data_IF_861562911717
#
_entry.id   IF_861562911717
#
_cell.length_a   1.000
_cell.length_b   1.000
_cell.length_c   1.000
_cell.angle_alpha   90.00
_cell.angle_beta   90.00
_cell.angle_gamma   90.00
#
_symmetry.space_group_name_H-M   'P 1'
#
loop_
_entity.id
_entity.type
_entity.pdbx_description
1 polymer ?
#
# COMPACT_ATOMS: atom_id res chain seq x y z
N UNK A 1 36.60 -37.90 -25.78
CA UNK A 1 37.03 -36.59 -25.13
C UNK A 1 35.57 -35.90 -24.54
N UNK A 2 35.56 -35.96 -22.76
CA UNK A 2 34.44 -35.43 -22.21
C UNK A 2 34.08 -33.67 -22.69
N UNK A 3 32.97 -33.47 -23.02
CA UNK A 3 33.14 -31.79 -22.17
C UNK A 3 31.57 -31.56 -22.10
N UNK A 4 30.86 -31.35 -20.88
CA UNK A 4 29.45 -31.09 -20.08
C UNK A 4 29.85 -29.26 -19.61
N UNK A 5 29.76 -28.76 -20.36
CA UNK A 5 29.12 -27.33 -19.79
C UNK A 5 28.24 -27.18 -19.07
N UNK A 6 27.98 -27.36 -17.98
CA UNK A 6 27.17 -26.70 -16.84
C UNK A 6 27.15 -25.55 -17.28
N UNK A 7 26.17 -25.06 -17.70
CA UNK A 7 25.98 -23.21 -17.39
C UNK A 7 25.00 -23.35 -15.87
N UNK A 8 25.70 -22.79 -15.08
CA UNK A 8 25.37 -22.20 -13.56
C UNK A 8 24.81 -21.42 -13.98
N UNK A 9 23.03 -21.35 -13.68
CA UNK A 9 22.74 -19.91 -13.98
C UNK A 9 22.26 -19.95 -11.95
N UNK A 10 23.13 -19.23 -11.98
CA UNK A 10 22.81 -18.26 -10.15
C UNK A 10 22.32 -17.28 -10.23
N UNK A 11 20.81 -17.27 -10.56
CA UNK A 11 19.51 -16.09 -9.86
C UNK A 11 20.06 -16.40 -8.61
N UNK A 12 20.67 -15.16 -8.20
CA UNK A 12 20.93 -14.86 -7.05
C UNK A 12 19.17 -14.08 -6.68
N UNK A 13 18.76 -15.29 -5.71
CA UNK A 13 17.43 -15.33 -5.23
C UNK A 13 16.91 -14.36 -4.44
N UNK A 14 16.24 -12.76 -4.95
CA UNK A 14 15.75 -11.72 -4.67
C UNK A 14 15.63 -12.08 -3.12
N UNK A 15 15.88 -11.49 -2.05
CA UNK A 15 15.11 -11.39 -0.77
C UNK A 15 13.87 -10.94 -0.90
N UNK A 16 13.66 -9.75 -1.64
CA UNK A 16 12.35 -9.03 -1.70
C UNK A 16 12.22 -9.37 -3.16
N UNK A 17 11.04 -9.86 -3.70
CA UNK A 17 10.19 -9.77 -4.99
C UNK A 17 9.10 -9.62 -5.09
N UNK A 18 8.51 -9.02 -5.78
CA UNK A 18 7.11 -8.72 -6.62
C UNK A 18 6.97 -9.39 -7.50
N UNK A 19 5.13 -9.71 -7.33
CA UNK A 19 4.31 -10.29 -8.19
C UNK A 19 3.20 -9.23 -8.53
N UNK A 20 3.26 -8.59 -9.86
CA UNK A 20 2.06 -7.94 -10.14
C UNK A 20 0.52 -8.95 -10.67
N UNK A 21 0.04 -8.05 -10.25
CA UNK A 21 -1.43 -8.65 -10.95
C UNK A 21 -2.60 -7.42 -11.55
N UNK A 22 -3.40 -8.10 -11.97
CA UNK A 22 -4.10 -6.34 -12.21
C UNK A 22 -4.87 -5.67 -10.85
N UNK A 23 -4.33 -4.66 -10.45
CA UNK A 23 -5.04 -3.93 -10.05
C UNK A 23 -4.41 -4.10 -8.23
N UNK A 24 -3.03 -5.10 -8.55
CA UNK A 24 -2.57 -5.19 -6.98
C UNK A 24 -0.94 -6.03 -7.49
N UNK A 25 -0.20 -5.80 -5.99
CA UNK A 25 1.11 -6.44 -6.48
C UNK A 25 1.96 -7.04 -5.17
N UNK A 26 1.74 -8.29 -5.24
CA UNK A 26 2.00 -8.70 -3.80
C UNK A 26 3.96 -8.41 -4.00
N UNK A 27 3.83 -8.65 -2.57
CA UNK A 27 5.19 -8.16 -1.70
C UNK A 27 5.77 -9.70 -1.22
N UNK A 28 6.24 -10.43 -1.74
CA UNK A 28 7.41 -11.49 -0.91
C UNK A 28 8.49 -11.07 0.28
N UNK A 29 8.70 -12.00 0.82
CA UNK A 29 10.01 -11.64 1.81
C UNK A 29 10.71 -12.98 1.51
N UNK A 30 12.07 -13.52 1.35
CA UNK A 30 12.41 -14.61 1.81
C UNK A 30 11.31 -15.86 0.64
N UNK A 31 10.62 -15.29 -0.31
CA UNK A 31 10.39 -16.30 -0.89
C UNK A 31 8.61 -16.26 -0.24
N UNK A 32 8.21 -15.59 0.74
CA UNK A 32 6.71 -15.62 1.53
C UNK A 32 6.15 -14.42 1.90
N UNK A 33 4.91 -14.72 1.42
CA UNK A 33 3.99 -13.66 1.36
C UNK A 33 4.20 -12.42 2.64
N UNK A 34 4.09 -11.26 2.48
CA UNK A 34 4.34 -10.61 3.27
C UNK A 34 3.40 -9.19 3.60
N UNK A 35 2.74 -8.55 2.31
CA UNK A 35 1.49 -7.94 2.05
C UNK A 35 1.29 -7.72 0.41
N UNK A 36 0.15 -6.98 0.07
CA UNK A 36 -0.10 -6.56 -1.10
C UNK A 36 -0.49 -4.96 -1.41
N UNK A 37 -0.06 -4.88 -2.38
CA UNK A 37 -0.36 -3.49 -2.12
C UNK A 37 -1.86 -3.15 -3.45
N UNK A 38 -2.78 -2.92 -2.85
CA UNK A 38 -3.97 -2.62 -3.53
C UNK A 38 -4.32 -1.21 -4.29
N UNK A 39 -4.29 -1.52 -5.84
CA UNK A 39 -4.64 0.10 -6.40
C UNK A 39 -5.69 0.19 -7.45
N UNK A 40 -6.91 -0.52 -7.76
CA UNK A 40 -7.86 -1.11 -8.52
C UNK A 40 -8.75 0.65 -8.51
N UNK A 41 -8.95 1.04 -9.57
CA UNK A 41 -9.51 2.49 -9.85
C UNK A 41 -10.77 2.80 -9.10
N UNK A 42 -11.45 1.39 -8.78
CA UNK A 42 -12.72 1.51 -7.85
C UNK A 42 -12.57 1.82 -6.29
N UNK A 43 -11.37 1.56 -6.02
CA UNK A 43 -11.09 1.68 -4.49
C UNK A 43 -10.65 3.45 -3.85
N UNK A 44 -11.20 3.88 -2.58
CA UNK A 44 -11.56 4.66 -2.07
C UNK A 44 -10.14 5.45 -2.17
N UNK A 45 -9.07 4.20 -1.68
CA UNK A 45 -7.60 4.84 -2.04
C UNK A 45 -6.94 3.65 -1.87
N UNK A 46 -5.53 3.26 -2.38
CA UNK A 46 -4.45 2.38 -2.21
C UNK A 46 -3.94 1.82 -0.46
N UNK A 47 -4.28 0.92 -0.70
CA UNK A 47 -4.06 0.52 0.52
C UNK A 47 -3.23 -1.21 0.67
N UNK A 48 -2.38 -1.45 1.69
CA UNK A 48 -1.68 -2.80 1.89
C UNK A 48 -2.43 -3.79 2.84
N UNK A 49 -2.65 -4.89 2.26
CA UNK A 49 -3.08 -5.76 3.05
C UNK A 49 -2.95 -7.08 2.98
N UNK A 50 -3.23 -8.21 3.21
CA UNK A 50 -2.56 -8.30 5.17
C UNK A 50 -1.26 -7.37 5.50
N UNK A 51 -0.77 -7.31 6.22
CA UNK A 51 0.39 -7.27 6.68
C UNK A 51 0.68 -8.82 7.42
N UNK A 52 1.59 -9.32 7.23
CA UNK A 52 2.60 -10.87 7.92
C UNK A 52 3.68 -10.76 8.61
N UNK A 53 3.66 -10.96 9.88
CA UNK A 53 5.20 -11.83 9.94
C UNK A 53 5.92 -12.80 9.19
N UNK A 54 7.16 -12.73 9.57
CA UNK A 54 8.36 -13.87 9.03
C UNK A 54 7.80 -14.70 8.93
N UNK A 55 6.94 -15.60 9.74
CA UNK A 55 6.07 -17.12 10.05
C UNK A 55 4.77 -17.06 9.82
N UNK A 56 4.32 -15.94 9.20
CA UNK A 56 2.86 -16.05 7.87
C UNK A 56 1.83 -15.43 9.17
N UNK A 57 1.88 -15.13 10.46
CA UNK A 57 0.80 -14.67 11.20
C UNK A 57 0.55 -13.18 10.79
N UNK A 58 -1.01 -13.45 10.53
CA UNK A 58 -1.47 -11.16 10.00
C UNK A 58 -1.92 -11.13 11.40
N UNK A 59 -1.45 -9.52 11.20
CA UNK A 59 -0.90 -8.85 12.67
C UNK A 59 -1.84 -7.27 11.97
N UNK A 60 -2.90 -7.59 11.26
CA UNK A 60 -3.54 -6.64 10.83
C UNK A 60 -5.03 -7.01 10.63
N UNK A 61 -6.33 -6.57 10.78
CA UNK A 61 -7.66 -6.73 10.97
C UNK A 61 -7.84 -7.21 9.56
N UNK A 62 -8.66 -8.28 9.18
CA UNK A 62 -9.70 -9.11 7.67
C UNK A 62 -10.51 -7.64 7.58
N UNK A 63 -11.33 -7.47 8.48
CA UNK A 63 -12.46 -6.66 7.37
C UNK A 63 -12.04 -5.48 6.96
N UNK A 64 -12.71 -4.90 6.26
CA UNK A 64 -13.51 -5.08 5.64
C UNK A 64 -12.90 -6.09 4.18
N UNK A 65 -11.91 -6.18 4.07
CA UNK A 65 -11.52 -7.27 2.83
C UNK A 65 -11.69 -8.45 3.03
N UNK A 66 -12.06 -9.33 4.46
CA UNK A 66 -12.80 -10.67 4.48
C UNK A 66 -13.74 -10.23 5.70
N UNK A 67 -14.76 -10.19 4.77
CA UNK A 67 -16.04 -9.91 5.48
C UNK A 67 -16.14 -10.61 6.84
N UNK A 68 -15.51 -12.20 6.80
CA UNK A 68 -16.29 -13.06 7.51
C UNK A 68 -14.55 -13.85 8.53
N UNK A 69 -13.60 -12.91 8.47
CA UNK A 69 -12.55 -13.22 9.28
C UNK A 69 -12.65 -13.79 10.78
N UNK A 70 -12.15 -14.86 10.73
CA UNK A 70 -12.16 -15.74 11.98
C UNK A 70 -11.58 -14.84 13.19
N UNK A 71 -12.85 -14.82 14.22
CA UNK A 71 -12.10 -14.12 15.65
C UNK A 71 -12.80 -12.20 15.25
N UNK A 72 -13.24 -11.80 14.66
CA UNK A 72 -13.95 -10.19 14.51
C UNK A 72 -15.12 -10.61 14.50
N UNK A 73 -15.42 -9.51 15.10
CA UNK A 73 -16.45 -9.33 15.67
C UNK A 73 -17.61 -9.11 14.50
N UNK A 74 -18.52 -9.94 14.09
CA UNK A 74 -19.22 -9.31 13.24
C UNK A 74 -20.20 -7.68 12.73
N UNK A 75 -19.80 -7.27 14.02
CA UNK A 75 -20.14 -5.88 13.62
C UNK A 75 -19.11 -4.91 12.63
N UNK A 76 -19.92 -4.10 11.12
CA UNK A 76 -18.88 -4.20 10.22
C UNK A 76 -18.56 -2.80 10.49
N UNK A 77 -17.81 -2.28 11.96
CA UNK A 77 -17.95 -0.96 12.41
C UNK A 77 -16.20 -0.79 11.27
N UNK A 78 -16.28 0.70 11.19
CA UNK A 78 -15.17 1.57 10.55
C UNK A 78 -14.29 0.78 8.98
N UNK A 79 -15.48 0.94 8.27
CA UNK A 79 -15.11 -0.18 6.95
C UNK A 79 -14.27 0.26 6.34
N UNK A 80 -13.70 2.07 6.50
CA UNK A 80 -12.27 2.33 6.22
C UNK A 80 -10.84 2.30 6.81
N UNK A 81 -10.86 1.06 7.45
CA UNK A 81 -9.60 0.81 8.10
C UNK A 81 -9.55 -0.52 6.89
N UNK A 82 -8.48 -0.24 6.19
CA UNK A 82 -8.10 -1.03 5.16
C UNK A 82 -6.51 -1.23 5.90
N UNK A 83 -6.22 -2.44 6.60
CA UNK A 83 -4.83 -2.70 6.79
C UNK A 83 -3.70 -1.04 7.37
N UNK A 84 -2.94 -1.39 6.61
CA UNK A 84 -1.83 -0.13 6.27
C UNK A 84 -2.30 0.40 4.99
N UNK A 85 -1.96 2.42 5.32
CA UNK A 85 -2.67 3.36 4.06
C UNK A 85 -2.23 4.54 4.51
N UNK A 86 -2.10 5.51 3.82
CA UNK A 86 -1.91 6.72 4.08
C UNK A 86 -3.07 7.75 3.44
N UNK A 87 -3.30 8.59 4.88
CA UNK A 87 -4.60 9.31 4.31
C UNK A 87 -4.68 11.21 5.68
N UNK A 88 -5.09 11.82 4.77
CA UNK A 88 -5.78 13.17 6.20
C UNK A 88 -7.14 13.02 6.32
N UNK A 89 -7.81 13.23 7.33
CA UNK A 89 -9.38 13.25 7.72
C UNK A 89 -9.81 14.62 7.36
N UNK A 90 -8.84 15.91 6.98
CA UNK A 90 -9.73 16.88 6.25
C UNK A 90 -8.91 17.59 5.48
N UNK A 91 -8.75 17.67 3.98
CA UNK A 91 -8.10 18.66 3.05
C UNK A 91 -8.97 19.12 2.57
N UNK A 92 -9.02 20.53 2.94
CA UNK A 92 -9.60 22.07 1.84
C UNK A 92 -11.05 21.57 2.13
N UNK A 93 -11.76 21.17 3.52
CA UNK A 93 -13.14 21.03 3.65
C UNK A 93 -13.54 19.18 3.25
N UNK A 94 -12.46 18.50 2.93
CA UNK A 94 -12.89 17.30 2.01
C UNK A 94 -12.25 16.22 2.50
N UNK A 95 -13.37 15.16 2.83
CA UNK A 95 -12.77 13.97 3.61
C UNK A 95 -12.07 13.13 2.88
N UNK A 96 -10.82 12.62 3.13
CA UNK A 96 -9.93 11.66 2.29
C UNK A 96 -9.98 10.28 3.18
N UNK A 97 -10.54 9.65 4.61
CA UNK A 97 -10.58 8.86 5.57
C UNK A 97 -11.93 8.42 5.44
N UNK A 98 -12.93 8.10 5.51
CA UNK A 98 -14.09 8.18 5.35
C UNK A 98 -14.27 7.41 4.07
N UNK A 99 -15.19 6.39 4.19
CA UNK A 99 -15.99 5.50 3.06
C UNK A 99 -17.68 5.78 3.76
N UNK A 100 -18.50 6.74 2.65
CA UNK A 100 -19.11 7.01 2.83
C UNK A 100 -19.52 8.41 4.19
N UNK A 101 -18.53 9.40 3.68
CA UNK A 101 -18.40 10.75 4.02
C UNK A 101 -19.47 11.57 3.33
N UNK A 102 -20.23 12.77 4.08
CA UNK A 102 -20.96 13.73 2.94
C UNK A 102 -20.02 14.39 1.98
N UNK A 103 -19.13 15.15 2.54
CA UNK A 103 -18.09 15.45 1.04
C UNK A 103 -16.38 14.41 1.89
N UNK A 104 -16.68 13.55 0.33
CA UNK A 104 -16.14 12.53 0.21
C UNK A 104 -14.80 12.64 -1.34
N UNK A 105 -13.45 12.64 -0.99
CA UNK A 105 -12.24 12.28 -1.86
C UNK A 105 -12.06 10.97 -1.96
N UNK A 106 -10.86 11.11 -3.06
CA UNK A 106 -10.60 9.83 -3.40
C UNK A 106 -9.10 10.15 -3.41
N UNK A 107 -8.21 9.18 -3.44
CA UNK A 107 -6.45 9.30 -3.41
C UNK A 107 -6.62 8.32 -4.56
N UNK A 108 -6.33 8.31 -5.70
CA UNK A 108 -6.53 7.36 -7.01
C UNK A 108 -4.70 7.03 -7.37
N UNK A 109 -4.80 5.74 -7.36
CA UNK A 109 -3.47 5.85 -8.13
C UNK A 109 -2.78 6.26 -9.63
N UNK A 110 -2.14 6.55 -9.77
CA UNK A 110 -1.39 7.29 -11.02
C UNK A 110 -0.32 6.47 -11.48
N UNK A 111 1.06 6.19 -11.22
CA UNK A 111 1.63 6.04 -11.75
C UNK A 111 2.60 4.46 -10.62
N UNK A 112 3.31 3.74 -11.13
CA UNK A 112 4.33 3.39 -10.75
C UNK A 112 5.65 3.73 -11.17
N UNK A 113 6.06 4.24 -10.26
CA UNK A 113 7.55 5.49 -10.72
C UNK A 113 8.59 4.33 -10.50
N UNK A 114 8.40 3.29 -9.31
CA UNK A 114 9.79 2.26 -9.54
C UNK A 114 8.96 0.89 -9.02
N UNK A 115 9.58 -0.02 -9.49
CA UNK A 115 9.52 -1.58 -8.98
C UNK A 115 10.77 -2.38 -9.10
N UNK A 116 11.74 -2.63 -8.00
CA UNK A 116 12.61 -3.17 -7.88
C UNK A 116 12.79 -4.44 -6.27
N UNK A 117 12.92 -5.44 -6.92
CA UNK A 117 13.40 -6.56 -5.97
C UNK A 117 15.25 -6.11 -5.67
N UNK A 118 15.44 -7.05 -4.82
CA UNK A 118 16.76 -7.14 -4.33
C UNK A 118 16.97 -7.93 -3.29
N UNK A 119 18.60 -8.42 -2.96
CA UNK A 119 19.06 -9.34 -1.81
C UNK A 119 18.55 -9.18 -0.22
N UNK A 120 18.50 -7.08 -0.36
CA UNK A 120 18.44 -6.82 0.92
C UNK A 120 16.92 -6.00 1.22
N UNK A 121 16.72 -5.77 0.44
CA UNK A 121 15.31 -4.99 0.24
C UNK A 121 14.55 -4.75 -0.96
N UNK A 122 13.57 -4.29 -1.64
CA UNK A 122 12.81 -4.04 -2.36
C UNK A 122 11.98 -2.75 -2.25
N UNK A 123 12.12 -2.04 -3.32
CA UNK A 123 11.51 -0.38 -3.14
C UNK A 123 9.97 -0.48 -4.49
N UNK A 124 8.92 -0.10 -3.80
CA UNK A 124 7.82 0.10 -4.56
C UNK A 124 8.38 1.86 -4.57
N UNK A 125 8.68 2.66 -5.66
CA UNK A 125 7.15 3.93 -5.72
C UNK A 125 6.27 3.88 -6.75
N UNK A 126 5.49 4.82 -6.13
CA UNK A 126 4.40 5.54 -6.53
C UNK A 126 4.15 7.07 -6.86
N UNK A 127 3.15 7.36 -7.53
CA UNK A 127 2.06 8.45 -7.71
C UNK A 127 1.18 8.29 -7.55
N UNK A 128 0.32 9.13 -6.91
CA UNK A 128 -1.13 9.33 -6.60
C UNK A 128 -1.59 10.54 -6.98
N UNK A 129 -3.27 10.91 -7.50
CA UNK A 129 -3.20 11.73 -7.54
C UNK A 129 -4.78 12.13 -6.24
N UNK A 130 -4.88 13.01 -5.17
CA UNK A 130 -5.89 13.03 -4.56
C UNK A 130 -7.14 13.97 -5.42
N UNK A 131 -8.05 13.41 -5.35
CA UNK A 131 -9.17 14.02 -5.79
C UNK A 131 -10.26 14.33 -5.51
N UNK A 132 -10.75 15.44 -5.49
CA UNK A 132 -12.19 15.67 -4.49
C UNK A 132 -13.20 15.55 -5.17
N UNK A 133 -14.35 15.88 -4.22
CA UNK A 133 -15.62 15.76 -4.74
C UNK A 133 -16.38 15.93 -5.61
N UNK A 134 -15.78 17.08 -6.32
CA UNK A 134 -16.13 17.27 -7.58
C UNK A 134 -15.16 17.02 -8.85
N UNK A 135 -14.28 16.08 -8.22
CA UNK A 135 -13.31 15.41 -9.40
C UNK A 135 -11.79 16.18 -9.55
N UNK A 136 -11.97 17.29 -9.04
CA UNK A 136 -10.77 18.17 -9.41
C UNK A 136 -9.30 17.57 -8.73
N UNK A 137 -8.47 17.81 -9.07
CA UNK A 137 -7.00 17.12 -8.43
C UNK A 137 -6.96 18.03 -7.88
N UNK A 138 -6.12 18.19 -6.33
CA UNK A 138 -5.97 18.82 -4.94
C UNK A 138 -4.19 19.03 -4.87
N UNK A 139 -3.96 17.35 -4.68
CA UNK A 139 -2.27 17.09 -4.32
C UNK A 139 -2.46 15.83 -5.12
N UNK A 140 -0.60 15.89 -5.54
CA UNK A 140 -0.02 14.54 -5.75
C UNK A 140 1.10 14.24 -4.68
N UNK A 141 0.27 13.17 -4.06
CA UNK A 141 1.39 12.18 -3.71
C UNK A 141 2.21 11.20 -4.37
N UNK A 142 3.58 11.45 -3.85
CA UNK A 142 4.79 10.58 -4.14
C UNK A 142 4.87 9.61 -3.24
N UNK A 143 4.90 8.21 -3.11
CA UNK A 143 5.06 7.45 -2.09
C UNK A 143 6.28 6.65 -2.69
N UNK A 144 7.23 6.25 -1.21
CA UNK A 144 8.14 5.43 -1.68
C UNK A 144 7.88 4.63 -0.25
N UNK A 145 7.74 2.86 -0.38
CA UNK A 145 7.66 2.48 0.34
C UNK A 145 8.90 1.28 -0.08
N UNK A 146 9.52 1.11 1.08
CA UNK A 146 11.08 0.45 0.79
C UNK A 146 10.78 -0.89 1.92
N UNK A 147 11.11 -2.17 1.17
CA UNK A 147 10.31 -3.53 2.42
C UNK A 147 11.87 -3.89 2.82
N UNK A 148 11.95 -4.69 3.85
CA UNK A 148 13.44 -5.42 4.07
C UNK A 148 12.67 -6.69 5.09
N UNK A 149 13.87 -7.28 5.26
CA UNK A 149 13.13 -8.27 6.32
C UNK A 149 14.40 -9.46 6.05
N UNK A 150 13.87 -10.83 6.83
CA UNK A 150 14.56 -11.90 7.22
C UNK A 150 14.13 -12.94 7.34
N UNK A 151 14.49 -14.17 7.91
CA UNK A 151 13.53 -15.18 8.23
C UNK A 151 12.75 -15.23 9.37
N UNK A 152 12.82 -13.89 10.34
CA UNK A 152 12.02 -13.14 11.42
C UNK A 152 11.82 -12.27 11.59
N UNK A 153 11.90 -11.33 10.39
CA UNK A 153 11.31 -9.93 10.84
C UNK A 153 11.00 -9.43 9.88
N UNK A 154 10.11 -8.41 9.64
CA UNK A 154 9.30 -7.63 8.42
C UNK A 154 9.41 -6.28 8.48
N UNK A 155 9.72 -5.62 7.90
CA UNK A 155 9.91 -3.91 7.87
C UNK A 155 9.03 -3.32 6.74
N UNK A 156 8.73 -2.16 6.51
CA UNK A 156 7.96 -1.18 5.57
C UNK A 156 8.41 0.01 6.11
N UNK A 157 9.20 0.88 5.41
CA UNK A 157 9.66 2.19 5.50
C UNK A 157 8.72 2.79 4.24
N UNK A 158 8.13 4.13 5.09
CA UNK A 158 7.45 4.84 4.05
C UNK A 158 7.97 6.18 3.87
N UNK A 159 8.14 6.86 2.85
CA UNK A 159 8.82 8.35 2.28
C UNK A 159 7.60 8.66 1.44
N UNK A 160 6.87 9.41 1.95
CA UNK A 160 5.75 10.06 1.44
C UNK A 160 5.88 11.83 1.52
N UNK A 161 5.74 12.19 0.40
CA UNK A 161 5.85 14.05 -0.26
C UNK A 161 4.40 14.23 -0.82
N UNK A 162 4.14 15.39 -0.07
CA UNK A 162 2.78 15.79 -0.58
C UNK A 162 2.89 16.95 -1.39
N UNK A 163 2.43 16.84 -2.68
CA UNK A 163 2.44 18.39 -3.38
C UNK A 163 1.36 18.87 -3.72
N UNK A 164 0.65 20.27 -3.59
CA UNK A 164 -0.30 21.13 -3.50
C UNK A 164 -0.15 21.31 -4.71
N UNK A 165 -1.12 21.36 -5.75
CA UNK A 165 -1.15 21.32 -7.18
C UNK A 165 -1.59 22.55 -7.56
N UNK A 166 -2.43 23.22 -8.26
CA UNK A 166 -2.90 24.66 -8.11
C UNK A 166 -3.97 25.68 -7.98
N UNK A 167 -3.56 25.21 -6.48
CA UNK A 167 -3.80 26.26 -5.53
C UNK A 167 -3.26 25.60 -4.22
N UNK A 168 -3.15 26.55 -2.92
CA UNK A 168 -3.02 26.34 -1.69
C UNK A 168 -3.89 25.08 -1.05
N UNK A 169 -3.18 24.42 -0.26
CA UNK A 169 -4.43 23.22 0.37
C UNK A 169 -3.69 23.39 2.22
N UNK A 170 -4.85 23.43 2.34
CA UNK A 170 -5.01 23.40 3.76
C UNK A 170 -5.37 22.25 4.41
N UNK A 171 -4.64 21.33 5.33
CA UNK A 171 -4.70 20.10 6.50
C UNK A 171 -5.35 20.93 7.91
N UNK A 172 -7.34 20.58 7.82
CA UNK A 172 -7.46 20.70 9.44
C UNK A 172 -7.69 19.82 10.40
N UNK A 173 -7.58 20.26 11.49
CA UNK A 173 -7.96 19.32 12.39
C UNK A 173 -9.45 18.52 12.62
N UNK A 174 -9.17 17.14 12.69
CA UNK A 174 -10.26 15.94 12.96
C UNK A 174 -10.04 15.11 13.89
N UNK A 175 -10.89 14.52 14.27
CA UNK A 175 -10.38 13.29 15.10
C UNK A 175 -9.66 12.60 14.58
N UNK A 176 -9.46 12.01 13.47
CA UNK A 176 -8.86 11.09 12.53
C UNK A 176 -7.31 11.65 12.24
N UNK A 177 -7.19 12.76 12.06
CA UNK A 177 -6.51 13.58 11.51
C UNK A 177 -5.14 12.69 10.40
N UNK A 178 -4.40 12.38 10.72
CA UNK A 178 -2.89 11.90 9.66
C UNK A 178 -3.59 10.08 9.92
N UNK A 179 -3.03 9.14 9.00
CA UNK A 179 -2.71 7.68 9.70
C UNK A 179 -1.81 7.42 8.66
#
# INVERSE_FOLDING_TARGET
MLSLFSLGLQAGSSRVSFQKAEGRIDVLVEGKPFTSYYFSPDLPRPFFHPLRTADGKVVTRGFPMVPDAPGETKDKDHPHHRSCWFTFGDVDGVDYWGEAAKVQGRIVHHSIDKLEGGAQSGVLAVTMDWIDNAGQKVLRQKQQVVFHGDATRRYMDFVITLVALDRDVKFRDTKEGMF
#
